data_IF_445739501502
#
_entry.id   IF_445739501502
#
_cell.length_a   1.000
_cell.length_b   1.000
_cell.length_c   1.000
_cell.angle_alpha   90.00
_cell.angle_beta   90.00
_cell.angle_gamma   90.00
#
_symmetry.space_group_name_H-M   'P 1'
#
loop_
_entity.id
_entity.type
_entity.pdbx_description
1 polymer ?
#
# COMPACT_ATOMS: atom_id res chain seq x y z
N UNK A 1 21.11 -6.11 14.31
CA UNK A 1 20.03 -5.98 13.37
C UNK A 1 19.83 -7.45 12.84
N UNK A 2 18.35 -7.53 13.58
CA UNK A 2 18.09 -9.09 13.35
C UNK A 2 17.76 -9.30 11.87
N UNK A 3 18.36 -10.37 11.39
CA UNK A 3 17.69 -10.55 9.41
C UNK A 3 16.73 -11.72 9.40
N UNK A 4 15.40 -11.53 8.71
CA UNK A 4 15.04 -12.71 8.29
C UNK A 4 14.77 -13.26 7.07
N UNK A 5 14.79 -14.85 6.89
CA UNK A 5 14.57 -15.45 5.62
C UNK A 5 13.27 -16.19 5.14
N UNK A 6 12.73 -16.60 4.41
CA UNK A 6 11.97 -17.33 3.99
C UNK A 6 11.21 -18.08 4.67
N UNK A 7 11.70 -18.59 5.77
CA UNK A 7 11.31 -20.14 6.56
C UNK A 7 11.06 -19.35 7.94
N UNK A 8 11.23 -18.03 7.85
CA UNK A 8 11.07 -17.10 8.96
C UNK A 8 9.88 -16.34 8.74
N UNK A 9 9.50 -15.88 7.75
CA UNK A 9 7.82 -15.39 7.43
C UNK A 9 6.73 -16.31 7.46
N UNK A 10 5.99 -15.79 7.95
CA UNK A 10 4.52 -16.44 8.19
C UNK A 10 3.82 -15.65 6.98
N UNK A 11 3.31 -15.77 6.05
CA UNK A 11 2.10 -15.57 5.16
C UNK A 11 0.47 -15.42 6.01
N UNK A 12 0.23 -16.03 6.64
CA UNK A 12 -0.57 -16.01 7.38
C UNK A 12 -1.07 -14.63 8.20
N UNK A 13 -0.02 -13.80 8.67
CA UNK A 13 -0.13 -12.39 9.49
C UNK A 13 -0.52 -11.36 8.33
N UNK A 14 -0.18 -11.63 6.84
CA UNK A 14 -0.53 -10.65 6.16
C UNK A 14 -2.19 -11.13 5.53
N UNK A 15 -2.58 -12.26 5.14
CA UNK A 15 -3.87 -13.13 5.32
C UNK A 15 -5.29 -12.30 5.63
N UNK A 16 -4.94 -12.01 7.32
CA UNK A 16 -5.90 -11.88 7.83
C UNK A 16 -6.02 -10.55 8.07
N UNK A 17 -5.39 -9.37 7.55
CA UNK A 17 -5.47 -8.39 7.55
C UNK A 17 -6.03 -7.69 6.24
N UNK A 18 -6.51 -6.32 6.31
CA UNK A 18 -7.43 -5.46 5.37
C UNK A 18 -6.40 -4.70 4.89
N UNK A 19 -6.24 -5.19 3.45
CA UNK A 19 -4.48 -4.04 3.15
C UNK A 19 -4.91 -2.79 2.29
N UNK A 20 -5.25 -2.06 2.67
CA UNK A 20 -5.36 -0.84 0.97
C UNK A 20 -3.74 -0.46 0.38
N UNK A 21 -4.02 -0.52 -1.11
CA UNK A 21 -2.99 0.19 -1.70
C UNK A 21 -3.36 1.36 -2.00
N UNK A 22 -2.81 2.34 -2.25
CA UNK A 22 -2.78 3.58 -2.10
C UNK A 22 -2.32 3.95 -3.79
N UNK A 23 -3.01 4.32 -4.76
CA UNK A 23 -1.98 4.10 -6.27
C UNK A 23 -2.53 3.05 -7.06
N UNK A 24 -2.70 3.00 -7.97
CA UNK A 24 -2.18 2.46 -8.88
C UNK A 24 -1.64 1.80 -10.23
N UNK A 25 -0.17 2.58 -9.98
CA UNK A 25 0.49 2.89 -11.15
C UNK A 25 1.20 1.44 -11.50
N UNK A 26 2.25 1.05 -11.77
CA UNK A 26 3.30 0.29 -11.75
C UNK A 26 3.57 -0.79 -10.78
N UNK A 27 4.15 -0.12 -9.58
CA UNK A 27 4.18 -0.95 -8.32
C UNK A 27 2.76 -1.43 -7.64
N UNK A 28 1.75 -0.22 -7.65
CA UNK A 28 0.79 -0.72 -7.03
C UNK A 28 -0.53 -1.60 -7.77
N UNK A 29 -0.50 -1.93 -9.12
CA UNK A 29 -1.13 -2.97 -9.64
C UNK A 29 -0.09 -4.17 -9.27
N UNK A 30 1.02 -4.21 -9.01
CA UNK A 30 2.12 -5.58 -9.03
C UNK A 30 1.72 -5.78 -7.87
N UNK A 31 2.11 -4.95 -6.49
CA UNK A 31 1.27 -5.67 -5.21
C UNK A 31 0.34 -6.02 -4.98
N UNK A 32 -0.96 -5.02 -5.56
CA UNK A 32 -2.17 -6.05 -4.86
C UNK A 32 -2.55 -7.19 -5.69
N UNK A 33 -2.26 -7.34 -7.17
CA UNK A 33 -2.69 -8.61 -7.61
C UNK A 33 -1.71 -9.59 -7.27
N UNK A 34 -0.24 -9.68 -6.90
CA UNK A 34 0.78 -10.34 -5.68
C UNK A 34 -0.10 -10.73 -4.47
N UNK A 35 -0.48 -9.81 -3.84
CA UNK A 35 -1.65 -10.07 -2.79
C UNK A 35 -2.29 -10.97 -2.74
N UNK A 36 -3.38 -10.33 -3.81
CA UNK A 36 -4.26 -11.85 -4.60
C UNK A 36 -3.74 -12.70 -4.62
N UNK A 37 -2.91 -13.00 -5.17
CA UNK A 37 -2.65 -14.51 -5.65
C UNK A 37 -1.75 -15.17 -4.79
N UNK A 38 -1.50 -14.20 -3.53
CA UNK A 38 -1.02 -15.26 -2.25
C UNK A 38 -2.18 -15.28 -1.33
N UNK A 39 -3.67 -15.38 -1.37
CA UNK A 39 -4.04 -15.51 -0.66
C UNK A 39 -4.59 -14.63 -0.03
N UNK A 40 -4.10 -13.28 0.01
CA UNK A 40 -4.74 -11.89 1.10
C UNK A 40 -6.10 -11.85 0.26
N UNK A 41 -7.31 -11.89 0.84
CA UNK A 41 -8.75 -11.75 0.93
C UNK A 41 -9.21 -10.32 0.82
N UNK A 42 -8.49 -8.94 1.20
CA UNK A 42 -9.40 -8.09 1.64
C UNK A 42 -8.30 -7.05 1.25
N UNK A 43 -8.11 -6.87 0.12
CA UNK A 43 -7.26 -6.15 -1.01
C UNK A 43 -8.14 -4.84 -1.06
N UNK A 44 -7.95 -4.06 -1.18
CA UNK A 44 -8.50 -2.85 -1.76
C UNK A 44 -7.27 -1.70 -2.90
N UNK A 45 -7.93 -1.00 -3.63
CA UNK A 45 -7.66 0.61 -4.51
C UNK A 45 -8.17 1.53 -3.38
N UNK A 46 -7.03 2.65 -3.09
CA UNK A 46 -7.36 3.66 -2.77
C UNK A 46 -7.29 4.41 -3.71
N UNK A 47 -8.13 5.17 -4.60
CA UNK A 47 -8.09 5.99 -5.79
C UNK A 47 -8.88 7.53 -5.48
N UNK A 48 -8.24 8.49 -6.33
CA UNK A 48 -9.13 9.90 -6.05
C UNK A 48 -9.97 9.58 -6.56
N UNK A 49 -11.21 10.28 -6.46
CA UNK A 49 -12.64 10.41 -6.54
C UNK A 49 -12.37 10.79 -8.92
N UNK A 50 -12.63 10.15 -9.53
CA UNK A 50 -12.69 10.47 -10.97
C UNK A 50 -11.40 10.08 -11.60
N UNK A 51 -10.41 9.19 -10.85
CA UNK A 51 -9.51 8.63 -11.84
C UNK A 51 -9.63 7.57 -12.94
N UNK A 52 -8.83 8.26 -13.18
CA UNK A 52 -8.42 7.08 -14.89
C UNK A 52 -8.42 5.83 -14.86
N UNK A 53 -7.52 5.56 -13.87
CA UNK A 53 -7.36 4.68 -13.13
C UNK A 53 -8.35 3.47 -12.63
N UNK A 54 -9.27 4.30 -12.12
CA UNK A 54 -10.46 3.81 -11.57
C UNK A 54 -10.90 2.55 -12.20
N UNK A 55 -11.35 2.61 -13.28
CA UNK A 55 -11.76 1.87 -14.53
C UNK A 55 -10.51 0.32 -14.79
N UNK A 56 -9.32 0.64 -14.72
CA UNK A 56 -8.52 -0.27 -14.79
C UNK A 56 -8.86 -1.16 -13.90
N UNK A 57 -8.61 -0.98 -12.66
CA UNK A 57 -8.59 -1.88 -11.18
C UNK A 57 -10.21 -2.30 -11.49
N UNK A 58 -11.08 -1.99 -11.65
CA UNK A 58 -12.11 -2.58 -11.67
C UNK A 58 -12.57 -3.30 -12.71
N UNK A 59 -11.82 -3.17 -13.57
CA UNK A 59 -11.52 -4.17 -14.60
C UNK A 59 -10.94 -5.34 -14.74
N UNK A 60 -9.84 -5.32 -13.58
CA UNK A 60 -9.16 -6.51 -12.98
C UNK A 60 -9.75 -7.24 -11.93
N UNK A 61 -11.02 -6.75 -11.45
CA UNK A 61 -11.93 -7.55 -10.61
C UNK A 61 -11.27 -6.77 -9.21
N UNK A 62 -10.94 -5.51 -8.91
CA UNK A 62 -10.63 -4.87 -7.59
C UNK A 62 -11.31 -4.30 -7.18
N UNK A 63 -11.78 -4.45 -5.96
CA UNK A 63 -12.67 -3.44 -5.37
C UNK A 63 -11.57 -2.18 -5.43
N UNK A 64 -11.98 -0.96 -5.48
CA UNK A 64 -11.80 0.80 -5.27
C UNK A 64 -12.71 1.10 -4.25
N UNK A 65 -12.05 2.16 -3.33
CA UNK A 65 -12.51 3.19 -2.93
C UNK A 65 -11.80 4.26 -2.45
N UNK A 66 -12.31 5.55 -2.43
CA UNK A 66 -11.56 6.90 -1.75
C UNK A 66 -10.50 6.53 -1.11
N UNK A 67 -9.71 7.43 -1.29
CA UNK A 67 -8.29 7.86 -0.32
C UNK A 67 -9.00 7.24 1.31
N UNK A 68 -9.07 8.29 1.54
CA UNK A 68 -9.82 8.62 2.77
C UNK A 68 -10.73 7.44 3.47
N UNK A 69 -11.74 6.63 2.97
CA UNK A 69 -12.46 5.19 3.07
C UNK A 69 -11.79 4.27 3.29
N UNK A 70 -10.97 4.14 2.30
CA UNK A 70 -9.64 2.94 1.85
C UNK A 70 -9.30 3.50 3.92
N UNK A 71 -8.33 4.48 3.79
CA UNK A 71 -7.34 4.44 5.29
C UNK A 71 -8.03 3.88 6.57
N UNK A 72 -9.66 4.33 6.21
CA UNK A 72 -10.42 4.08 7.71
C UNK A 72 -10.99 2.69 7.73
N UNK A 73 -10.70 1.87 6.77
CA UNK A 73 -11.32 0.30 6.62
C UNK A 73 -9.92 -0.35 6.81
N UNK A 74 -8.44 0.22 6.58
CA UNK A 74 -7.31 -0.70 6.36
C UNK A 74 -6.50 -1.05 7.29
N UNK A 75 -6.13 -2.30 7.89
CA UNK A 75 -5.16 -2.25 8.69
C UNK A 75 -4.11 -1.77 8.32
N UNK A 76 -3.71 -2.23 7.09
CA UNK A 76 -2.33 -2.20 6.58
C UNK A 76 -2.10 -1.13 4.78
N UNK A 77 -1.88 0.33 4.96
CA UNK A 77 -2.00 1.01 4.20
C UNK A 77 -0.60 1.25 3.26
N UNK A 78 -0.79 0.71 2.28
CA UNK A 78 0.56 1.13 1.08
C UNK A 78 0.42 2.19 0.57
N UNK A 79 1.39 3.13 0.86
CA UNK A 79 1.73 4.23 -0.68
C UNK A 79 2.18 3.91 -1.38
N UNK A 80 1.92 3.91 -2.95
CA UNK A 80 2.38 3.61 -4.11
C UNK A 80 2.11 4.61 -4.90
N UNK A 81 1.65 5.92 -4.69
CA UNK A 81 1.82 7.20 -5.06
C UNK A 81 3.02 7.73 -5.95
N UNK A 82 3.40 8.57 -6.71
CA UNK A 82 4.11 9.01 -6.87
C UNK A 82 4.96 9.87 -5.75
N UNK A 83 6.32 10.19 -5.24
CA UNK A 83 6.62 10.20 -4.20
C UNK A 83 6.06 11.59 -3.77
N UNK A 84 6.49 13.07 -4.99
CA UNK A 84 5.64 14.32 -4.76
C UNK A 84 4.12 14.41 -4.22
N UNK A 85 3.41 13.43 -4.47
CA UNK A 85 2.38 13.43 -3.96
C UNK A 85 1.53 13.12 -2.76
N UNK A 86 2.75 12.18 -2.28
CA UNK A 86 2.54 11.17 -1.52
C UNK A 86 2.29 12.28 0.40
N UNK A 87 2.96 13.26 0.77
CA UNK A 87 3.19 14.17 1.50
C UNK A 87 1.87 14.48 1.90
N UNK A 88 1.30 15.24 0.94
CA UNK A 88 -0.33 16.19 0.86
C UNK A 88 -1.63 14.79 0.93
N UNK A 89 -1.56 13.39 0.49
CA UNK A 89 -2.42 12.56 0.37
C UNK A 89 -2.24 11.88 1.84
N UNK A 90 -0.70 11.64 2.76
CA UNK A 90 -0.65 11.54 3.66
C UNK A 90 -1.55 12.55 4.55
N UNK A 91 -1.07 13.64 4.67
CA UNK A 91 -1.48 14.88 5.82
C UNK A 91 -2.93 14.91 5.91
N UNK A 92 -3.77 14.94 4.22
CA UNK A 92 -5.13 15.60 4.16
C UNK A 92 -6.34 14.18 3.86
N UNK A 93 -5.52 13.11 3.43
CA UNK A 93 -6.44 11.89 3.60
C UNK A 93 -5.98 10.54 4.86
N UNK A 94 -4.98 10.46 4.74
CA UNK A 94 -4.27 9.46 5.45
C UNK A 94 -4.04 9.08 7.15
N UNK A 95 -3.51 10.19 7.58
CA UNK A 95 -3.54 10.35 8.65
C UNK A 95 -4.76 10.83 9.49
N UNK A 96 -5.70 11.82 8.98
CA UNK A 96 -6.62 11.90 9.98
C UNK A 96 -7.92 10.15 10.06
N UNK A 97 -7.30 9.87 9.50
CA UNK A 97 -8.32 8.41 8.75
C UNK A 97 -7.89 7.17 9.40
N UNK A 98 -6.89 6.54 9.10
CA UNK A 98 -5.85 5.61 9.89
C UNK A 98 -6.66 5.54 11.14
N UNK A 99 -6.38 4.26 11.59
CA UNK A 99 -7.23 3.09 12.15
C UNK A 99 -6.07 3.89 13.31
N UNK A 100 -6.13 3.66 15.00
CA UNK A 100 -5.05 3.89 15.49
C UNK A 100 -4.21 2.19 15.68
N UNK A 101 -2.68 2.41 15.52
CA UNK A 101 -2.15 1.39 15.39
C UNK A 101 -2.18 0.57 14.71
N UNK A 102 -2.21 1.36 13.09
CA UNK A 102 -2.34 0.53 11.75
C UNK A 102 -0.98 0.73 11.48
N UNK A 103 -0.42 -0.13 10.40
CA UNK A 103 0.34 0.13 9.44
C UNK A 103 0.83 0.73 8.24
N UNK A 104 1.86 1.62 7.89
CA UNK A 104 1.50 2.72 6.80
C UNK A 104 3.51 2.21 6.38
N UNK A 105 3.04 1.38 5.05
CA UNK A 105 4.06 0.78 4.33
C UNK A 105 4.48 1.98 2.56
N UNK A 106 5.71 1.73 2.88
CA UNK A 106 6.02 2.89 1.78
C UNK A 106 7.22 1.95 0.82
N UNK A 107 7.37 2.30 -0.36
CA UNK A 107 7.55 1.23 -1.61
C UNK A 107 9.11 1.83 -1.90
N UNK A 108 9.55 3.29 -1.28
CA UNK A 108 10.65 4.32 -1.20
C UNK A 108 10.35 5.33 -0.04
N UNK A 109 11.84 5.03 0.44
CA UNK A 109 11.76 5.87 2.08
C UNK A 109 12.19 7.53 1.44
N UNK A 110 12.04 8.26 0.57
CA UNK A 110 12.49 9.67 0.23
C UNK A 110 11.68 10.39 1.68
N UNK A 111 10.67 10.10 1.52
CA UNK A 111 9.60 11.28 2.41
C UNK A 111 9.76 10.76 3.53
N UNK A 112 9.78 10.07 4.29
CA UNK A 112 10.48 9.60 5.50
C UNK A 112 11.40 10.19 5.84
N UNK A 113 12.74 9.70 5.05
CA UNK A 113 14.05 9.89 5.19
C UNK A 113 14.39 11.74 4.78
N UNK A 114 13.77 12.26 4.52
CA UNK A 114 13.84 14.07 4.57
C UNK A 114 13.10 14.63 5.48
N UNK A 115 12.04 13.81 6.08
CA UNK A 115 10.91 14.59 6.82
C UNK A 115 10.38 15.34 5.77
N UNK A 116 9.73 14.84 5.11
CA UNK A 116 8.38 15.45 4.49
C UNK A 116 7.57 14.61 4.44
N UNK A 117 7.27 13.59 5.40
CA UNK A 117 6.18 12.96 6.12
C UNK A 117 6.45 12.34 7.61
N UNK A 118 6.11 13.05 8.33
CA UNK A 118 6.24 12.52 9.41
C UNK A 118 5.16 11.71 10.06
N UNK A 119 5.13 10.35 10.35
CA UNK A 119 4.37 9.18 10.60
C UNK A 119 3.70 9.80 11.64
N UNK A 120 2.53 9.52 12.21
CA UNK A 120 1.67 9.65 13.20
C UNK A 120 2.73 8.36 14.64
N UNK A 121 2.63 8.74 15.72
CA UNK A 121 3.69 7.94 16.49
C UNK A 121 3.13 6.56 16.40
N UNK A 122 1.91 6.18 16.42
CA UNK A 122 0.94 5.17 16.85
C UNK A 122 0.64 4.29 15.72
N UNK A 123 1.61 4.40 14.49
CA UNK A 123 1.61 3.73 12.72
C UNK A 123 3.13 2.63 13.33
N UNK A 124 2.94 1.79 12.76
CA UNK A 124 3.55 0.71 12.47
C UNK A 124 4.02 1.51 10.94
N UNK A 125 5.27 2.00 10.74
CA UNK A 125 6.13 2.40 9.41
C UNK A 125 6.73 1.62 9.01
N UNK A 126 6.55 0.61 7.43
CA UNK A 126 7.59 -0.06 7.34
C UNK A 126 7.84 0.62 5.75
N UNK A 127 9.06 -0.30 5.16
CA UNK A 127 9.55 -0.16 3.82
C UNK A 127 9.58 -1.20 3.01
N UNK A 128 9.31 -1.89 2.01
CA UNK A 128 9.57 -3.00 1.14
C UNK A 128 9.58 -2.27 -0.33
N UNK A 129 10.75 -2.35 -0.85
CA UNK A 129 11.58 -1.54 -1.68
C UNK A 129 11.71 -2.86 -3.25
N UNK A 130 11.13 -2.81 -3.70
CA UNK A 130 11.62 -3.84 -4.86
C UNK A 130 12.25 -2.62 -5.96
N UNK A 131 13.43 -3.69 -6.96
CA UNK A 131 14.23 -2.88 -7.36
C UNK A 131 14.57 -3.05 -8.48
N UNK A 132 13.46 -3.43 -8.95
CA UNK A 132 12.59 -3.46 -10.67
C UNK A 132 11.09 -2.81 -10.57
N UNK A 133 10.81 -2.52 -11.89
CA UNK A 133 9.62 -2.43 -12.43
C UNK A 133 8.51 -3.40 -12.08
N UNK A 134 7.17 -2.86 -11.81
CA UNK A 134 6.24 -3.53 -10.77
C UNK A 134 6.00 -4.96 -12.28
N UNK A 135 5.93 -4.65 -13.40
CA UNK A 135 5.29 -5.69 -14.41
C UNK A 135 6.51 -6.72 -14.50
N UNK A 136 7.53 -6.69 -14.15
CA UNK A 136 8.84 -7.41 -14.28
C UNK A 136 8.38 -8.29 -13.09
N UNK A 137 8.31 -7.28 -11.56
CA UNK A 137 8.19 -8.24 -10.62
C UNK A 137 6.80 -9.55 -10.73
N UNK A 138 5.70 -9.82 -11.61
CA UNK A 138 4.89 -9.81 -11.94
C UNK A 138 5.18 -11.33 -12.98
N UNK A 139 6.09 -10.74 -13.94
CA UNK A 139 6.06 -11.73 -14.80
C UNK A 139 6.95 -12.68 -14.94
N UNK A 140 7.70 -13.19 -13.45
CA UNK A 140 8.24 -14.04 -13.37
C UNK A 140 7.72 -15.36 -12.28
N UNK A 141 6.77 -15.18 -12.32
CA UNK A 141 5.36 -15.95 -11.63
C UNK A 141 5.53 -17.19 -12.57
#
# INVERSE_FOLDING_TARGET
>A
MRVYYDRDADINLIKGKKVAVIGYGSQGHAHVLNMRDSGVKDVVVGLRKGSATVKKAEGEGLKVMEVAEAAKWADVVMMLTPDELQADIYYKELAPNMKQGAALLFAHGLNVHFNLIEPRKDLDVLMVAPKGPGQIGRAHV
#
